data_IF_810047063836
#
_entry.id   IF_810047063836
#
_cell.length_a   1.000
_cell.length_b   1.000
_cell.length_c   1.000
_cell.angle_alpha   90.00
_cell.angle_beta   90.00
_cell.angle_gamma   90.00
#
_symmetry.space_group_name_H-M   'P 1'
#
loop_
_entity.id
_entity.type
_entity.pdbx_description
1 polymer ?
#
# COMPACT_ATOMS: atom_id res chain seq x y z
N UNK A 1 -1.03 5.93 -2.37
CA UNK A 1 -2.16 6.05 -1.54
C UNK A 1 -1.92 5.34 -0.92
N UNK A 2 -2.19 6.56 0.79
CA UNK A 2 -2.22 5.94 2.19
C UNK A 2 -3.32 5.61 2.80
N UNK A 3 -3.44 4.61 3.15
CA UNK A 3 -4.35 3.87 3.62
C UNK A 3 -4.18 3.80 4.95
N UNK A 4 -4.62 4.57 6.08
CA UNK A 4 -4.37 3.67 7.37
C UNK A 4 -5.75 2.79 7.59
N UNK A 5 -4.56 1.64 8.93
CA UNK A 5 -5.53 0.32 9.31
C UNK A 5 -5.97 1.25 10.63
N UNK A 6 -7.73 0.73 10.74
CA UNK A 6 -8.20 0.71 12.00
C UNK A 6 -8.09 1.93 12.20
N UNK A 7 -8.22 2.87 12.37
CA UNK A 7 -8.04 4.45 12.77
C UNK A 7 -8.78 4.69 14.11
N UNK A 8 -8.11 5.17 15.15
CA UNK A 8 -9.13 5.39 16.20
C UNK A 8 -9.86 7.20 16.19
N UNK A 9 -10.03 7.60 14.59
CA UNK A 9 -10.26 8.79 14.22
C UNK A 9 -11.24 8.43 13.16
N UNK A 10 -12.81 8.89 13.35
CA UNK A 10 -14.13 8.25 12.35
C UNK A 10 -14.05 9.14 10.88
N UNK A 11 -12.91 10.21 10.90
CA UNK A 11 -13.13 11.23 9.91
C UNK A 11 -11.88 10.95 8.79
N UNK A 12 -10.93 9.61 9.27
CA UNK A 12 -9.72 9.70 8.47
C UNK A 12 -10.39 8.30 7.26
N UNK A 13 -9.61 8.82 6.14
CA UNK A 13 -10.17 8.47 4.79
C UNK A 13 -8.72 8.24 3.89
N UNK A 14 -8.38 7.09 2.98
CA UNK A 14 -7.30 7.00 1.98
C UNK A 14 -7.38 7.96 1.46
N UNK A 15 -5.81 8.39 1.42
CA UNK A 15 -5.66 9.51 0.61
C UNK A 15 -4.44 9.29 -0.66
N UNK A 16 -4.85 9.92 -1.82
CA UNK A 16 -4.15 9.58 -3.63
C UNK A 16 -3.12 11.13 -2.88
N UNK A 17 -1.97 10.73 -3.40
CA UNK A 17 -0.69 11.71 -2.85
C UNK A 17 -0.19 11.64 -4.46
N UNK A 18 1.07 12.23 -4.88
CA UNK A 18 1.56 12.43 -6.01
C UNK A 18 2.82 11.74 -5.96
N UNK A 19 3.34 10.85 -7.07
CA UNK A 19 4.62 9.82 -7.15
C UNK A 19 5.58 10.71 -6.66
N UNK A 20 5.76 12.16 -7.13
CA UNK A 20 7.28 12.92 -7.09
C UNK A 20 7.27 13.07 -5.13
N UNK A 21 6.06 12.83 -4.62
CA UNK A 21 6.47 13.29 -2.95
C UNK A 21 6.99 12.03 -2.60
N UNK A 22 8.31 12.91 -1.14
CA UNK A 22 8.73 12.18 0.04
C UNK A 22 7.84 12.45 0.60
N UNK A 23 7.75 11.01 1.26
CA UNK A 23 6.92 10.94 2.52
C UNK A 23 7.65 10.39 3.88
N UNK A 24 7.69 11.38 5.00
CA UNK A 24 8.30 10.42 6.47
C UNK A 24 7.27 10.37 6.94
N UNK A 25 7.70 9.30 7.98
CA UNK A 25 7.09 9.01 9.61
C UNK A 25 7.74 8.95 10.23
N UNK A 26 6.96 9.68 11.40
CA UNK A 26 7.46 9.21 12.72
C UNK A 26 6.94 8.43 13.49
N UNK A 27 7.38 7.68 14.12
CA UNK A 27 6.45 6.41 15.12
C UNK A 27 6.62 6.53 16.41
N UNK A 28 5.19 6.66 16.82
CA UNK A 28 4.71 6.98 18.51
C UNK A 28 4.14 5.85 18.94
N UNK A 29 4.64 5.30 20.34
CA UNK A 29 4.10 4.69 21.28
C UNK A 29 4.17 4.03 22.06
N UNK A 30 3.83 2.77 23.04
CA UNK A 30 4.00 2.88 24.85
C UNK A 30 5.14 1.60 24.32
N UNK A 31 5.32 0.56 23.24
CA UNK A 31 6.18 -0.55 22.62
C UNK A 31 7.27 -0.31 22.45
N UNK A 32 8.34 -0.65 22.95
CA UNK A 32 10.10 0.10 22.65
C UNK A 32 10.38 -0.99 20.96
N UNK A 33 9.62 -1.90 20.30
CA UNK A 33 9.83 -2.32 18.85
C UNK A 33 8.33 -2.34 18.50
N UNK A 34 8.57 -1.52 16.96
CA UNK A 34 7.18 -1.72 15.90
C UNK A 34 7.78 -2.78 15.04
N UNK A 35 6.92 -2.94 13.89
CA UNK A 35 6.95 -3.55 12.80
C UNK A 35 6.86 -3.14 11.54
N UNK A 36 8.05 -2.88 10.25
CA UNK A 36 7.74 -1.93 9.80
C UNK A 36 7.76 -3.45 8.15
N UNK A 37 6.49 -3.32 7.40
CA UNK A 37 6.53 -4.52 6.52
C UNK A 37 6.82 -4.15 4.90
N UNK A 38 7.73 -4.99 4.41
CA UNK A 38 7.46 -4.62 2.89
C UNK A 38 7.97 -5.84 1.91
N UNK A 39 6.94 -6.12 0.51
CA UNK A 39 6.69 -7.19 0.07
C UNK A 39 6.70 -8.83 0.58
N UNK A 40 6.41 -9.02 1.71
CA UNK A 40 6.61 -9.89 2.91
C UNK A 40 7.25 -10.48 3.42
N UNK A 41 8.07 -9.17 3.36
CA UNK A 41 9.10 -9.01 4.24
C UNK A 41 9.30 -7.77 5.68
N UNK A 42 9.54 -8.19 6.76
CA UNK A 42 9.35 -7.53 8.00
C UNK A 42 10.81 -6.66 8.78
N UNK A 43 10.72 -5.82 9.24
CA UNK A 43 12.02 -5.66 9.83
C UNK A 43 11.27 -4.79 11.77
N UNK A 44 12.08 -5.32 12.56
CA UNK A 44 11.96 -4.71 13.94
C UNK A 44 12.32 -3.04 13.44
N UNK A 45 11.79 -2.30 14.10
CA UNK A 45 11.94 -0.52 14.43
C UNK A 45 11.70 -0.31 16.02
N UNK A 46 12.50 0.59 16.02
CA UNK A 46 12.02 1.57 17.26
C UNK A 46 11.52 3.03 16.68
N UNK A 47 11.25 3.62 17.86
CA UNK A 47 10.51 4.97 17.87
C UNK A 47 11.53 6.31 17.31
N UNK A 48 13.23 6.05 17.70
CA UNK A 48 13.87 6.94 16.79
C UNK A 48 14.41 6.66 14.81
N UNK A 49 13.52 5.48 15.04
CA UNK A 49 14.13 5.40 13.25
C UNK A 49 12.88 6.42 12.98
N UNK A 50 13.89 7.06 11.50
CA UNK A 50 12.81 7.88 11.17
C UNK A 50 12.93 7.32 9.38
N UNK A 51 11.51 7.23 9.12
CA UNK A 51 10.87 6.60 7.89
C UNK A 51 10.60 7.36 6.78
N UNK A 52 11.39 6.92 5.31
CA UNK A 52 11.00 7.61 4.00
C UNK A 52 10.02 6.41 3.09
N UNK A 53 9.54 7.51 2.59
CA UNK A 53 8.61 6.76 1.47
C UNK A 53 8.93 7.64 0.24
N UNK A 54 9.88 7.00 -1.09
CA UNK A 54 8.99 7.89 -2.49
C UNK A 54 9.54 7.31 -3.28
N UNK A 55 9.17 7.56 -4.44
CA UNK A 55 8.97 6.82 -5.85
C UNK A 55 10.99 6.32 -6.02
N UNK A 56 11.20 5.07 -6.69
CA UNK A 56 12.15 4.71 -6.68
C UNK A 56 12.60 5.25 -8.39
N UNK A 57 14.50 5.41 -8.60
CA UNK A 57 14.40 6.24 -9.51
C UNK A 57 14.51 5.08 -10.97
N UNK A 58 14.58 3.55 -10.82
CA UNK A 58 14.36 2.81 -11.80
C UNK A 58 12.98 1.78 -11.32
N UNK A 59 12.42 2.17 -12.82
CA UNK A 59 11.34 1.26 -13.13
C UNK A 59 11.24 -0.41 -13.14
N UNK A 60 10.32 -1.16 -12.25
CA UNK A 60 10.20 -2.59 -12.95
C UNK A 60 10.10 -2.79 -14.45
N UNK A 61 9.99 -3.49 -15.05
CA UNK A 61 10.00 -3.99 -16.29
C UNK A 61 8.37 -5.25 -16.09
N UNK A 62 7.71 -4.95 -16.74
CA UNK A 62 6.60 -6.47 -16.38
C UNK A 62 6.41 -6.80 -18.63
N UNK A 63 6.56 -7.62 -18.12
CA UNK A 63 5.58 -8.54 -19.90
C UNK A 63 4.01 -8.49 -19.87
N UNK A 64 3.66 -8.07 -20.67
CA UNK A 64 1.98 -8.44 -20.65
C UNK A 64 1.71 -9.14 -22.02
N UNK A 65 1.32 -10.15 -21.86
CA UNK A 65 1.05 -10.97 -22.86
C UNK A 65 -0.75 -9.92 -23.35
N UNK A 66 -0.45 -10.82 -24.81
CA UNK A 66 -1.72 -10.43 -25.90
C UNK A 66 -2.93 -10.84 -24.76
N UNK A 67 -4.29 -9.94 -24.67
CA UNK A 67 -5.92 -10.22 -24.38
C UNK A 67 -5.48 -10.11 -23.20
N UNK A 68 -4.62 -10.20 -22.11
CA UNK A 68 -4.56 -9.86 -21.11
C UNK A 68 -4.63 -7.72 -20.50
N UNK A 69 -5.45 -7.81 -19.81
CA UNK A 69 -5.77 -6.36 -19.26
C UNK A 69 -5.74 -6.22 -17.81
N UNK A 70 -5.31 -5.04 -17.47
CA UNK A 70 -6.05 -5.02 -15.54
C UNK A 70 -7.34 -4.79 -15.95
N UNK A 71 -8.28 -4.12 -16.60
CA UNK A 71 -9.59 -4.43 -16.01
C UNK A 71 -10.12 -5.90 -16.25
N UNK A 72 -9.80 -6.70 -17.10
CA UNK A 72 -10.32 -7.67 -17.29
C UNK A 72 -9.73 -8.71 -16.06
N UNK A 73 -8.23 -8.61 -15.66
CA UNK A 73 -7.95 -9.12 -14.94
C UNK A 73 -8.81 -8.86 -13.02
N UNK A 74 -8.96 -7.88 -12.96
CA UNK A 74 -9.84 -7.45 -11.39
C UNK A 74 -11.03 -7.95 -11.85
N UNK A 75 -11.91 -7.96 -12.78
CA UNK A 75 -13.22 -8.73 -12.69
C UNK A 75 -12.93 -10.23 -12.79
N UNK A 76 -12.00 -10.81 -12.93
CA UNK A 76 -11.96 -12.45 -12.67
C UNK A 76 -11.88 -12.23 -10.99
N UNK A 77 -10.26 -12.45 -11.12
CA UNK A 77 -10.16 -11.69 -9.69
C UNK A 77 -11.31 -11.70 -8.37
N UNK A 78 -11.76 -10.38 -8.34
CA UNK A 78 -13.01 -9.94 -7.73
C UNK A 78 -14.22 -10.27 -7.65
N UNK A 79 -14.49 -10.90 -8.70
CA UNK A 79 -15.62 -11.33 -9.12
C UNK A 79 -16.37 -10.01 -9.61
N UNK A 80 -15.91 -9.04 -9.81
CA UNK A 80 -16.65 -7.94 -9.99
C UNK A 80 -17.49 -7.81 -11.69
N UNK A 81 -19.06 -8.07 -11.05
CA UNK A 81 -19.56 -7.94 -11.56
C UNK A 81 -20.08 -9.02 -12.45
N UNK A 82 -19.99 -10.19 -11.79
CA UNK A 82 -20.72 -11.68 -11.27
C UNK A 82 -21.77 -11.39 -10.89
N UNK A 83 -23.04 -11.71 -11.45
CA UNK A 83 -24.30 -11.83 -11.00
C UNK A 83 -24.37 -12.94 -10.53
N UNK A 84 -24.19 -13.55 -9.10
CA UNK A 84 -24.51 -14.71 -8.56
C UNK A 84 -26.14 -15.08 -8.66
N UNK A 85 -26.89 -14.49 -8.81
CA UNK A 85 -28.44 -14.36 -8.50
C UNK A 85 -29.11 -15.57 -10.01
N UNK A 86 -28.60 -16.04 -10.73
CA UNK A 86 -29.14 -16.70 -12.37
C UNK A 86 -27.69 -17.25 -12.13
#
# INVERSE_FOLDING_TARGET
VITPVAPHNLNVRPIVISDSSVISFEVEGRGENFICTLDSRFELIHAHHQLAVRKNDFPIRLVQLQDSTFLNTIREKLGWGEDIRN
#
